data_IF_016376085771
#
_entry.id   IF_016376085771
#
_cell.length_a   1.000
_cell.length_b   1.000
_cell.length_c   1.000
_cell.angle_alpha   90.00
_cell.angle_beta   90.00
_cell.angle_gamma   90.00
#
_symmetry.space_group_name_H-M   'P 1'
#
loop_
_entity.id
_entity.type
_entity.pdbx_description
1 polymer ?
#
# COMPACT_ATOMS: atom_id res chain seq x y z
N UNK A 1 -35.01 21.98 -5.13
CA UNK A 1 -34.20 20.68 -5.32
C UNK A 1 -33.18 20.86 -6.40
N UNK A 2 -32.08 20.87 -5.72
CA UNK A 2 -30.43 20.60 -6.13
C UNK A 2 -30.20 19.12 -5.34
N UNK A 3 -29.79 18.09 -6.07
CA UNK A 3 -29.05 17.13 -5.92
C UNK A 3 -27.76 16.92 -6.31
N UNK A 4 -27.27 17.35 -5.25
CA UNK A 4 -25.66 17.40 -4.81
C UNK A 4 -25.23 16.35 -5.04
N UNK A 5 -24.72 15.34 -6.28
CA UNK A 5 -24.30 14.47 -6.65
C UNK A 5 -23.14 14.26 -5.42
N UNK A 6 -23.07 12.75 -4.71
CA UNK A 6 -22.43 12.67 -3.67
C UNK A 6 -21.73 12.10 -4.36
N UNK A 7 -20.67 11.95 -5.06
CA UNK A 7 -19.64 11.37 -5.72
C UNK A 7 -18.65 11.05 -4.67
N UNK A 8 -19.04 9.25 -4.29
CA UNK A 8 -17.86 8.51 -3.45
C UNK A 8 -16.82 9.14 -3.82
N UNK A 9 -16.08 10.12 -2.70
CA UNK A 9 -15.20 10.29 -2.93
C UNK A 9 -14.38 8.26 -2.71
N UNK A 10 -13.76 8.49 -4.20
CA UNK A 10 -13.36 7.41 -4.25
C UNK A 10 -11.60 7.65 -3.47
N UNK A 11 -11.65 7.42 -1.96
CA UNK A 11 -10.71 7.69 -1.28
C UNK A 11 -9.37 6.98 -1.34
N UNK A 12 -8.26 7.39 -1.18
CA UNK A 12 -7.17 6.29 -1.73
C UNK A 12 -6.79 6.04 -0.25
N UNK A 13 -6.48 4.62 0.15
CA UNK A 13 -6.32 3.59 0.80
C UNK A 13 -4.97 3.84 1.20
N UNK A 14 -4.27 4.71 2.30
CA UNK A 14 -3.27 4.61 2.65
C UNK A 14 -2.41 3.60 3.25
N UNK A 15 -1.48 2.55 3.33
CA UNK A 15 -1.03 1.14 3.69
C UNK A 15 -0.14 1.67 4.33
N UNK A 16 0.22 1.90 5.52
CA UNK A 16 1.75 2.24 6.81
C UNK A 16 2.02 0.65 6.91
N UNK A 17 3.55 0.32 7.03
CA UNK A 17 4.09 -0.76 7.71
C UNK A 17 5.63 -0.33 7.79
N UNK A 18 5.92 -0.76 8.71
CA UNK A 18 7.43 -0.60 9.03
C UNK A 18 8.05 -1.07 8.25
N UNK A 19 8.29 -2.33 7.97
CA UNK A 19 8.48 -3.36 6.65
C UNK A 19 7.90 -3.48 5.69
N UNK A 20 8.37 -4.17 4.45
CA UNK A 20 7.51 -3.82 3.08
C UNK A 20 8.87 -4.88 2.34
N UNK A 21 8.37 -6.20 1.77
CA UNK A 21 8.92 -6.64 0.80
C UNK A 21 8.62 -6.14 -0.38
N UNK A 22 9.75 -5.04 -1.22
CA UNK A 22 8.92 -4.58 -2.46
C UNK A 22 9.94 -5.52 -4.00
N UNK A 23 11.24 -5.90 -3.48
CA UNK A 23 12.20 -6.30 -4.17
C UNK A 23 13.16 -6.96 -3.33
N UNK A 24 13.87 -7.96 -3.64
CA UNK A 24 15.02 -8.59 -2.71
C UNK A 24 16.13 -8.13 -2.77
N UNK A 25 16.47 -7.09 -3.36
CA UNK A 25 17.64 -6.28 -3.30
C UNK A 25 17.45 -5.10 -2.38
N UNK A 26 16.13 -4.69 -1.98
CA UNK A 26 15.82 -3.40 -1.32
C UNK A 26 15.73 -4.12 0.21
N UNK A 27 16.75 -3.73 1.09
CA UNK A 27 16.27 -4.01 2.70
C UNK A 27 14.86 -3.32 3.61
N UNK A 28 14.22 -3.90 2.76
CA UNK A 28 12.95 -2.92 3.61
C UNK A 28 12.17 -3.75 4.55
N UNK A 29 12.76 -5.03 4.71
CA UNK A 29 11.86 -5.94 5.26
C UNK A 29 13.09 -6.90 6.11
N UNK A 30 12.59 -7.47 7.22
CA UNK A 30 13.30 -8.35 7.72
C UNK A 30 13.18 -10.04 8.25
N UNK A 31 11.66 -10.05 7.73
CA UNK A 31 11.01 -11.74 7.78
C UNK A 31 9.84 -11.85 7.03
N UNK A 32 9.06 -12.50 7.39
CA UNK A 32 7.86 -12.86 6.96
C UNK A 32 6.30 -12.08 6.83
N UNK A 33 6.42 -10.87 7.71
CA UNK A 33 5.85 -9.78 7.74
C UNK A 33 5.93 -8.80 6.71
N UNK A 34 7.06 -8.48 6.24
CA UNK A 34 7.32 -7.27 5.43
C UNK A 34 7.22 -8.16 3.73
N UNK A 35 7.47 -9.97 3.43
CA UNK A 35 6.77 -10.70 2.74
C UNK A 35 4.68 -9.98 2.45
N UNK A 36 4.15 -10.33 3.71
CA UNK A 36 3.04 -10.57 3.45
C UNK A 36 2.45 -9.03 3.42
N UNK A 37 2.91 -7.95 3.86
CA UNK A 37 2.73 -6.88 3.02
C UNK A 37 3.26 -6.00 1.95
N UNK A 38 4.09 -7.15 1.41
CA UNK A 38 4.51 -6.82 -0.31
C UNK A 38 3.03 -7.73 -1.04
N UNK A 39 2.56 -8.76 -0.37
CA UNK A 39 1.92 -9.56 -0.75
C UNK A 39 0.41 -8.52 -0.89
N UNK A 40 -0.29 -8.16 0.12
CA UNK A 40 -1.34 -6.91 0.23
C UNK A 40 -1.20 -5.82 -1.02
N UNK A 41 -0.05 -5.28 -0.88
CA UNK A 41 0.34 -3.81 -2.06
C UNK A 41 -0.46 -4.64 -3.33
N UNK A 42 0.36 -6.07 -3.40
CA UNK A 42 0.66 -6.84 -5.02
C UNK A 42 -1.04 -7.02 -5.17
N UNK A 43 -1.92 -8.16 -4.10
CA UNK A 43 -3.01 -8.11 -3.96
C UNK A 43 -4.23 -6.63 -4.46
N UNK A 44 -4.06 -5.43 -3.80
CA UNK A 44 -4.18 -4.30 -4.03
C UNK A 44 -4.58 -3.98 -5.49
N UNK A 45 -2.64 -3.93 -6.00
CA UNK A 45 -2.91 -3.62 -7.51
C UNK A 45 -3.71 -4.20 -8.31
N UNK A 46 -3.30 -5.70 -8.68
CA UNK A 46 -4.20 -6.90 -8.98
C UNK A 46 -6.20 -6.36 -8.72
N UNK A 47 -6.43 -6.12 -7.63
CA UNK A 47 -7.83 -5.50 -7.84
C UNK A 47 -7.77 -4.33 -8.59
N UNK A 48 -7.16 -3.51 -8.78
CA UNK A 48 -7.07 -1.92 -9.04
C UNK A 48 -7.99 -1.09 -8.19
N UNK A 49 -7.63 -1.45 -6.92
CA UNK A 49 -7.58 -0.35 -5.40
C UNK A 49 -7.01 1.16 -5.49
N UNK A 50 -7.44 2.04 -5.13
CA UNK A 50 -6.90 3.15 -4.97
C UNK A 50 -5.82 3.11 -4.03
N UNK A 51 -4.56 2.75 -3.75
CA UNK A 51 -3.76 2.63 -2.85
C UNK A 51 -2.46 2.88 -2.68
N UNK A 52 -2.15 3.74 -1.91
CA UNK A 52 -0.93 3.85 -1.45
C UNK A 52 -0.03 3.37 -0.61
N UNK A 53 1.27 2.82 -0.79
CA UNK A 53 1.83 1.97 0.27
C UNK A 53 3.15 2.93 0.79
N UNK A 54 3.37 2.98 2.15
CA UNK A 54 4.19 3.73 2.59
C UNK A 54 5.28 2.82 3.93
N UNK A 55 6.30 2.92 3.34
CA UNK A 55 7.40 2.40 4.28
C UNK A 55 8.62 3.31 4.66
N UNK A 56 9.74 2.67 5.56
CA UNK A 56 10.45 3.20 5.90
C UNK A 56 11.94 2.82 5.38
N UNK A 57 12.93 3.84 4.89
CA UNK A 57 13.61 3.18 4.05
C UNK A 57 14.82 3.10 4.73
N UNK A 58 15.43 2.46 5.11
CA UNK A 58 16.57 2.58 6.22
C UNK A 58 17.60 2.72 5.18
N UNK A 59 18.59 3.54 5.53
CA UNK A 59 19.59 4.41 5.37
C UNK A 59 20.66 3.12 5.89
N UNK A 60 21.94 2.71 5.42
CA UNK A 60 22.99 1.56 5.32
C UNK A 60 23.77 2.90 6.21
#
# INVERSE_FOLDING_TARGET
MSQTSLNPVRGTIAYFSMDVAIESEIPTYSGGLGILAGDILRSAADLNLPMLGVTLLPRK
#
